data_IF_934718559547
#
_entry.id   IF_934718559547
#
_cell.length_a   1.000
_cell.length_b   1.000
_cell.length_c   1.000
_cell.angle_alpha   90.00
_cell.angle_beta   90.00
_cell.angle_gamma   90.00
#
_symmetry.space_group_name_H-M   'P 1'
#
loop_
_entity.id
_entity.type
_entity.pdbx_description
1 polymer ?
#
# COMPACT_ATOMS: atom_id res chain seq x y z
N UNK A 1 12.35 -41.94 -28.84
CA UNK A 1 12.56 -41.25 -27.60
C UNK A 1 12.57 -39.92 -27.02
N UNK A 2 11.31 -38.79 -26.82
CA UNK A 2 11.53 -37.76 -26.90
C UNK A 2 10.40 -36.90 -25.25
N UNK A 3 10.60 -37.50 -24.22
CA UNK A 3 9.79 -36.84 -23.19
C UNK A 3 11.04 -36.77 -21.83
N UNK A 4 12.17 -36.19 -21.64
CA UNK A 4 12.74 -35.47 -20.53
C UNK A 4 13.32 -33.84 -20.30
N UNK A 5 12.59 -33.17 -20.99
CA UNK A 5 13.27 -31.88 -20.82
C UNK A 5 12.16 -31.16 -20.27
N UNK A 6 10.81 -31.28 -20.20
CA UNK A 6 9.43 -30.48 -19.58
C UNK A 6 9.56 -30.73 -17.91
N UNK A 7 10.91 -31.21 -17.15
CA UNK A 7 10.97 -31.25 -15.71
C UNK A 7 11.36 -30.16 -14.96
N UNK A 8 12.64 -29.11 -15.91
CA UNK A 8 13.21 -28.55 -15.40
C UNK A 8 12.51 -26.73 -15.00
N UNK A 9 11.76 -26.67 -16.15
CA UNK A 9 11.60 -25.21 -16.03
C UNK A 9 10.30 -25.22 -15.20
N UNK A 10 10.02 -26.31 -14.59
CA UNK A 10 8.68 -25.99 -13.42
C UNK A 10 9.43 -25.53 -12.32
N UNK A 11 10.54 -26.19 -12.23
CA UNK A 11 11.12 -25.71 -10.62
C UNK A 11 12.13 -23.98 -10.36
N UNK A 12 11.98 -23.22 -11.51
CA UNK A 12 12.38 -21.78 -11.78
C UNK A 12 11.24 -20.54 -11.53
N UNK A 13 9.85 -21.34 -11.58
CA UNK A 13 9.01 -19.98 -11.45
C UNK A 13 8.18 -19.78 -10.12
N UNK A 14 8.96 -20.77 -9.28
CA UNK A 14 8.34 -21.11 -7.83
C UNK A 14 9.05 -20.49 -6.72
N UNK A 15 10.51 -19.56 -7.98
CA UNK A 15 11.58 -18.53 -6.84
C UNK A 15 11.13 -17.11 -6.84
N UNK A 16 10.01 -16.95 -7.58
CA UNK A 16 8.88 -15.40 -8.02
C UNK A 16 9.04 -14.99 -6.46
N UNK A 17 8.35 -16.06 -5.44
CA UNK A 17 7.48 -15.68 -4.44
C UNK A 17 8.32 -15.41 -3.15
N UNK A 18 9.69 -15.22 -3.49
CA UNK A 18 10.47 -14.33 -2.41
C UNK A 18 10.21 -13.23 -2.03
N UNK A 19 9.15 -13.10 -0.81
CA UNK A 19 9.16 -11.78 0.25
C UNK A 19 8.08 -12.19 0.94
N UNK A 20 7.13 -13.81 1.08
CA UNK A 20 6.31 -13.58 2.11
C UNK A 20 6.92 -14.75 3.12
N UNK A 21 7.35 -14.05 3.43
CA UNK A 21 7.43 -14.50 4.93
C UNK A 21 6.06 -13.98 5.33
N UNK A 22 5.34 -14.96 5.87
CA UNK A 22 4.14 -14.63 6.61
C UNK A 22 4.57 -13.39 7.72
N UNK A 23 4.42 -12.39 7.45
CA UNK A 23 4.44 -11.23 7.67
C UNK A 23 3.84 -10.86 8.99
N UNK A 24 3.28 -11.54 10.28
CA UNK A 24 2.51 -11.24 10.68
C UNK A 24 2.45 -9.99 11.69
N UNK A 25 0.89 -9.46 11.13
CA UNK A 25 0.84 -8.21 11.73
C UNK A 25 1.12 -6.63 10.54
N UNK A 26 1.67 -7.22 9.78
CA UNK A 26 2.03 -6.21 8.57
C UNK A 26 1.14 -6.13 7.48
N UNK A 27 0.02 -4.61 7.33
CA UNK A 27 -1.21 -4.54 6.65
C UNK A 27 -0.66 -4.64 5.01
N UNK A 28 -1.51 -5.33 4.33
CA UNK A 28 -1.71 -5.18 2.59
C UNK A 28 -2.51 -4.17 2.52
N UNK A 29 -2.38 -3.06 1.85
CA UNK A 29 -3.66 -1.93 1.94
C UNK A 29 -3.25 -1.81 -0.08
N UNK A 30 -4.31 -1.58 -0.53
CA UNK A 30 -4.40 -0.55 -2.01
C UNK A 30 -4.63 1.05 -1.80
N UNK A 31 -4.49 1.96 -2.16
CA UNK A 31 -4.68 3.34 -2.84
C UNK A 31 -5.93 3.81 -3.35
N UNK A 32 -6.52 4.81 -3.55
CA UNK A 32 -7.32 4.81 -4.70
C UNK A 32 -7.15 6.24 -4.63
N UNK A 33 -7.32 7.34 -5.38
CA UNK A 33 -6.88 8.79 -5.50
C UNK A 33 -8.84 9.18 -5.63
N UNK A 34 -9.45 10.07 -4.73
CA UNK A 34 -10.41 10.95 -4.45
C UNK A 34 -10.44 11.99 -5.35
N UNK A 35 -9.83 13.20 -4.77
CA UNK A 35 -9.82 13.80 -5.53
C UNK A 35 -8.55 15.11 -5.10
N UNK A 36 -8.11 15.72 -6.22
CA UNK A 36 -6.70 17.09 -5.45
C UNK A 36 -7.07 18.69 -6.56
N UNK A 37 -6.55 19.58 -5.57
CA UNK A 37 -7.04 20.96 -5.96
C UNK A 37 -6.55 21.83 -4.63
N UNK A 38 -6.96 23.31 -5.14
CA UNK A 38 -6.92 24.28 -4.55
C UNK A 38 -7.77 24.37 -2.99
N UNK A 39 -7.49 24.81 -2.37
CA UNK A 39 -8.27 24.31 -0.91
C UNK A 39 -8.29 26.04 0.22
N UNK A 40 -8.80 26.39 1.01
CA UNK A 40 -9.05 27.38 1.43
C UNK A 40 -7.77 27.61 2.38
N UNK A 41 -6.65 26.87 2.43
CA UNK A 41 -5.53 26.62 3.47
C UNK A 41 -3.64 26.51 2.51
N UNK A 42 -4.44 26.60 0.77
CA UNK A 42 -3.67 26.02 0.43
C UNK A 42 -4.10 25.34 -0.88
N UNK A 43 -3.49 23.76 -0.85
CA UNK A 43 -3.95 22.54 -1.97
C UNK A 43 -4.06 21.14 -1.13
N UNK A 44 -5.15 21.08 -1.57
CA UNK A 44 -5.52 19.44 -0.97
C UNK A 44 -5.07 18.22 -1.67
N UNK A 45 -4.61 17.48 -1.37
CA UNK A 45 -4.35 15.69 -1.77
C UNK A 45 -5.56 14.85 -0.95
N UNK A 46 -6.78 14.31 -1.52
CA UNK A 46 -7.49 13.03 -0.15
C UNK A 46 -7.43 11.47 -1.40
N UNK A 47 -7.34 10.94 -0.84
CA UNK A 47 -7.08 9.35 -1.30
C UNK A 47 -7.94 8.71 -0.31
N UNK A 48 -8.42 7.07 -0.83
CA UNK A 48 -8.74 6.08 0.26
C UNK A 48 -7.44 5.21 0.27
N UNK A 49 -7.29 4.55 1.26
CA UNK A 49 -6.50 3.32 2.19
C UNK A 49 -7.60 2.47 2.28
N UNK A 50 -7.36 1.57 1.59
CA UNK A 50 -8.18 0.12 1.55
C UNK A 50 -7.40 -1.38 1.93
N UNK A 51 -7.17 -2.29 2.90
CA UNK A 51 -7.18 -3.20 3.20
C UNK A 51 -7.33 -3.95 2.37
N UNK A 52 -6.75 -4.82 1.72
CA UNK A 52 -7.00 -6.26 0.77
C UNK A 52 -7.50 -6.71 2.19
N UNK A 53 -8.64 -8.05 1.27
CA UNK A 53 -9.00 -9.31 2.01
C UNK A 53 -7.96 -10.34 3.04
N UNK A 54 -7.98 -10.52 4.01
CA UNK A 54 -7.12 -11.50 4.86
C UNK A 54 -5.84 -10.27 5.27
N UNK A 55 -5.67 -8.99 4.67
CA UNK A 55 -5.24 -8.19 5.62
C UNK A 55 -5.33 -7.64 7.42
N UNK A 56 -3.89 -8.01 7.90
CA UNK A 56 -3.94 -7.76 9.30
C UNK A 56 -4.35 -6.37 9.73
N UNK A 57 -4.80 -6.28 11.12
CA UNK A 57 -4.72 -4.62 11.24
C UNK A 57 -3.20 -4.23 11.68
N UNK A 58 -3.10 -2.79 11.37
CA UNK A 58 -2.03 -2.18 11.63
C UNK A 58 -1.78 -0.65 12.48
N UNK A 59 -0.45 -0.37 12.22
CA UNK A 59 -0.87 1.04 12.26
C UNK A 59 0.66 1.82 10.46
N UNK A 60 0.52 2.58 9.80
CA UNK A 60 1.37 2.97 8.76
C UNK A 60 1.61 4.38 9.46
N UNK A 61 2.81 4.05 9.71
CA UNK A 61 3.38 4.99 9.84
C UNK A 61 4.17 6.37 9.34
N UNK A 62 4.18 6.06 7.85
CA UNK A 62 4.78 6.85 6.99
C UNK A 62 4.08 6.20 5.94
N UNK A 63 3.82 7.46 4.79
CA UNK A 63 3.98 7.11 3.18
C UNK A 63 5.12 7.61 2.42
N UNK A 64 5.50 6.87 1.65
CA UNK A 64 6.94 7.02 1.03
C UNK A 64 6.17 7.39 -0.06
N UNK A 65 6.20 9.30 -0.82
CA UNK A 65 5.81 9.49 -2.06
C UNK A 65 7.06 9.78 -2.60
N UNK A 66 6.90 10.21 -4.64
CA UNK A 66 7.82 10.46 -5.11
C UNK A 66 8.50 11.83 -4.60
N UNK A 67 8.08 12.24 -3.90
CA UNK A 67 8.43 13.88 -3.44
C UNK A 67 9.34 13.79 -2.24
N UNK A 68 9.31 12.34 -1.70
CA UNK A 68 9.60 12.16 -0.29
C UNK A 68 8.42 11.98 0.91
N UNK A 69 9.32 11.43 1.97
CA UNK A 69 7.76 10.63 2.59
C UNK A 69 6.99 12.04 3.52
N UNK A 70 6.11 11.69 3.58
CA UNK A 70 4.36 12.46 4.17
C UNK A 70 3.72 11.40 4.69
N UNK A 71 3.08 12.43 5.53
CA UNK A 71 1.66 11.99 7.11
C UNK A 71 2.67 11.99 8.40
N UNK A 72 1.56 12.65 9.19
CA UNK A 72 1.12 11.84 10.31
C UNK A 72 1.23 10.10 10.15
N UNK A 73 1.33 9.49 10.49
CA UNK A 73 0.78 8.06 10.25
C UNK A 73 -1.30 8.03 10.48
N UNK A 74 -1.28 6.82 10.06
CA UNK A 74 -2.99 6.23 10.35
C UNK A 74 -3.04 4.94 10.48
N UNK A 75 -3.80 3.90 11.33
CA UNK A 75 -4.72 3.19 11.87
C UNK A 75 -5.09 2.07 10.75
N UNK A 76 -4.66 1.13 10.34
CA UNK A 76 -5.41 0.48 9.16
C UNK A 76 -6.10 -0.84 9.93
N UNK A 77 -7.37 -1.12 9.34
CA UNK A 77 -8.34 -1.95 10.22
C UNK A 77 -7.71 -3.37 9.78
N UNK A 78 -8.44 -4.31 10.49
CA UNK A 78 -8.41 -5.30 9.64
C UNK A 78 -8.97 -5.61 9.05
N UNK A 79 -8.71 -6.69 7.71
CA UNK A 79 -9.59 -7.42 6.21
C UNK A 79 -9.95 -8.90 6.68
N UNK A 80 -11.33 -9.20 7.05
CA UNK A 80 -11.70 -10.87 7.09
C UNK A 80 -11.02 -11.27 5.80
N UNK A 81 -10.16 -12.90 5.83
CA UNK A 81 -10.24 -13.29 3.95
C UNK A 81 -11.38 -13.54 3.60
N UNK A 82 -12.77 -13.57 4.54
CA UNK A 82 -13.94 -13.73 3.55
C UNK A 82 -14.49 -12.87 2.79
N UNK A 83 -14.36 -11.20 3.22
CA UNK A 83 -14.76 -10.12 2.94
C UNK A 83 -14.55 -9.67 1.45
N UNK A 84 -15.71 -9.78 0.56
CA UNK A 84 -15.59 -8.95 -0.78
C UNK A 84 -14.36 -7.85 -1.12
N UNK A 85 -13.29 -7.44 -1.81
CA UNK A 85 -12.44 -6.98 -1.78
C UNK A 85 -12.97 -5.42 -1.66
N UNK A 86 -13.87 -4.71 -2.14
CA UNK A 86 -15.00 -3.86 -2.01
C UNK A 86 -15.03 -3.51 -0.49
N UNK A 87 -15.77 -4.72 -0.27
CA UNK A 87 -16.50 -4.27 1.31
C UNK A 87 -15.58 -4.03 2.25
N UNK A 88 -13.94 -4.55 2.24
CA UNK A 88 -13.10 -3.92 3.28
C UNK A 88 -13.35 -2.82 3.71
N UNK A 89 -13.05 -1.78 4.97
CA UNK A 89 -12.94 -0.64 5.44
C UNK A 89 -11.78 0.29 4.43
N UNK A 90 -12.52 1.09 4.15
CA UNK A 90 -12.24 2.62 3.29
C UNK A 90 -11.62 3.63 4.35
N UNK A 91 -10.71 3.90 4.67
CA UNK A 91 -9.94 5.08 4.96
C UNK A 91 -9.60 6.38 4.40
N UNK A 92 -10.09 7.19 4.52
CA UNK A 92 -9.82 8.71 3.97
C UNK A 92 -8.98 9.46 4.29
N UNK A 93 -7.27 9.58 3.54
CA UNK A 93 -6.70 10.29 4.07
C UNK A 93 -6.25 11.59 3.45
N UNK A 94 -5.90 12.54 4.04
CA UNK A 94 -5.93 14.13 3.45
C UNK A 94 -4.50 14.87 3.54
N UNK A 95 -3.40 14.83 2.24
CA UNK A 95 -2.62 16.02 2.62
C UNK A 95 -2.72 17.05 1.91
N UNK A 96 -2.03 17.97 2.78
CA UNK A 96 -2.79 19.22 2.52
C UNK A 96 -1.01 20.26 2.59
N UNK A 97 -1.06 20.55 1.36
CA UNK A 97 0.29 21.65 1.04
C UNK A 97 -0.02 23.25 0.76
N UNK A 98 1.01 24.29 1.20
CA UNK A 98 1.21 25.34 0.91
C UNK A 98 0.75 25.73 -0.37
N UNK A 99 0.97 25.24 -1.78
CA UNK A 99 0.88 24.95 -2.91
C UNK A 99 0.69 23.83 -3.34
N UNK A 100 0.16 23.91 -4.93
CA UNK A 100 0.34 22.75 -6.01
C UNK A 100 1.41 21.88 -5.44
N UNK A 101 1.83 20.62 -4.84
CA UNK A 101 2.65 20.00 -4.89
C UNK A 101 3.42 19.74 -6.21
N UNK A 102 2.88 19.44 -7.67
CA UNK A 102 3.06 18.96 -8.61
C UNK A 102 2.62 17.57 -8.65
N UNK A 103 3.37 16.61 -9.63
CA UNK A 103 2.67 14.98 -9.73
C UNK A 103 3.08 14.69 -8.50
N UNK A 104 2.24 13.67 -7.86
CA UNK A 104 2.24 12.75 -6.34
C UNK A 104 1.99 11.87 -6.76
N UNK A 105 3.16 10.72 -6.44
CA UNK A 105 2.66 9.14 -6.39
C UNK A 105 3.03 8.67 -5.11
N UNK A 106 2.70 7.73 -4.34
CA UNK A 106 2.49 7.04 -3.41
C UNK A 106 3.32 5.38 -4.02
N UNK A 107 4.74 5.38 -3.64
CA UNK A 107 5.42 4.34 -4.02
C UNK A 107 5.61 3.39 -2.94
N UNK A 108 5.50 3.75 -1.89
CA UNK A 108 5.02 2.48 -1.06
C UNK A 108 5.18 2.93 0.74
N UNK A 109 5.47 2.53 1.46
CA UNK A 109 4.49 2.80 2.99
C UNK A 109 5.49 1.77 4.31
N UNK A 110 5.53 2.35 5.31
CA UNK A 110 6.49 1.93 6.90
C UNK A 110 4.96 1.70 7.40
N UNK A 111 5.20 0.18 7.71
CA UNK A 111 4.34 -0.19 8.65
C UNK A 111 4.77 -0.25 9.85
N UNK A 112 3.79 -0.20 10.90
CA UNK A 112 4.18 -1.05 12.27
C UNK A 112 2.96 -2.25 12.54
N UNK A 113 3.17 -3.59 12.95
CA UNK A 113 2.51 -4.27 13.41
C UNK A 113 2.15 -3.70 14.82
N UNK A 114 0.84 -4.70 15.41
CA UNK A 114 0.68 -4.74 17.04
C UNK A 114 1.61 -4.99 17.52
N UNK A 115 2.65 -5.83 17.79
CA UNK A 115 3.76 -6.41 17.99
C UNK A 115 4.92 -5.51 17.90
N UNK A 116 4.71 -4.30 17.56
CA UNK A 116 5.62 -3.79 17.05
C UNK A 116 6.59 -3.42 16.36
N UNK A 117 6.67 -4.53 15.50
CA UNK A 117 7.92 -4.63 13.89
C UNK A 117 7.32 -3.97 13.04
N UNK A 118 8.52 -3.00 12.45
CA UNK A 118 8.28 -1.79 12.04
C UNK A 118 8.78 -2.33 10.24
N UNK A 119 8.30 -2.45 9.53
CA UNK A 119 8.75 -2.73 7.93
C UNK A 119 8.19 -1.68 6.97
N UNK A 120 9.02 -1.62 6.00
CA UNK A 120 8.72 -1.00 4.94
C UNK A 120 8.50 -1.94 3.66
N UNK A 121 7.01 -1.22 3.06
CA UNK A 121 6.49 -2.03 2.37
C UNK A 121 6.46 -1.55 0.88
N UNK A 122 7.01 -1.79 0.16
CA UNK A 122 6.99 -0.92 -1.56
C UNK A 122 6.32 -1.06 -2.28
N UNK A 123 5.39 -0.36 -2.91
CA UNK A 123 4.44 -0.90 -4.01
C UNK A 123 5.15 -1.41 -5.28
N UNK A 124 4.25 -2.61 -5.87
CA UNK A 124 4.59 -3.26 -7.06
C UNK A 124 4.48 -1.93 -8.09
N UNK A 125 4.03 -1.39 -8.11
CA UNK A 125 3.50 -0.26 -9.01
C UNK A 125 3.05 1.19 -8.47
N UNK A 126 3.65 2.60 -8.52
CA UNK A 126 3.55 4.00 -8.08
C UNK A 126 1.96 3.79 -8.16
N UNK A 127 1.05 4.52 -7.02
CA UNK A 127 -0.07 5.14 -6.98
C UNK A 127 0.06 6.22 -7.82
N UNK A 128 -0.47 6.97 -8.57
CA UNK A 128 -0.63 8.29 -9.10
C UNK A 128 -1.58 9.13 -8.11
N UNK A 129 -1.44 10.23 -6.69
CA UNK A 129 -2.79 10.30 -5.96
C UNK A 129 -2.87 12.26 -6.64
N UNK A 130 -1.43 12.89 -7.35
CA UNK A 130 -2.11 13.65 -7.97
C UNK A 130 -1.36 13.98 -9.39
N UNK A 131 -1.81 14.18 -10.27
CA UNK A 131 -1.20 13.87 -11.76
C UNK A 131 -1.05 15.20 -12.04
#
# INVERSE_FOLDING_TARGET
MKKLIALVVAAFMLAGCGNFVTDFGIPTVRFHSVSFGPSASGYEVIFEVQPLPGSPSAYVAQLNLTGGPALSGFGVPECPPSTAADDCPKQTQNLTFAANPGTLAITGYVAQSLNGTVRTVTLPAPVVINP
#
